data_IF_632718961734
#
_entry.id   IF_632718961734
#
_cell.length_a   1.000
_cell.length_b   1.000
_cell.length_c   1.000
_cell.angle_alpha   90.00
_cell.angle_beta   90.00
_cell.angle_gamma   90.00
#
_symmetry.space_group_name_H-M   'P 1'
#
loop_
_entity.id
_entity.type
_entity.pdbx_description
1 polymer ?
#
# COMPACT_ATOMS: atom_id res chain seq x y z
N UNK A 1 -21.56 13.81 21.19
CA UNK A 1 -21.36 13.69 20.11
C UNK A 1 -20.05 12.80 20.13
N UNK A 2 -19.62 11.71 20.05
CA UNK A 2 -18.73 10.97 19.72
C UNK A 2 -18.05 10.79 18.24
N UNK A 3 -17.18 11.13 17.44
CA UNK A 3 -16.94 11.80 16.93
C UNK A 3 -16.47 9.94 16.09
N UNK A 4 -16.79 9.93 14.51
CA UNK A 4 -16.91 8.90 13.86
C UNK A 4 -15.06 8.17 13.65
N UNK A 5 -14.56 9.14 13.90
CA UNK A 5 -12.86 8.70 13.34
C UNK A 5 -11.94 7.74 14.05
N UNK A 6 -12.74 7.34 15.41
CA UNK A 6 -12.19 7.12 16.32
C UNK A 6 -12.28 5.33 16.23
N UNK A 7 -13.74 4.87 15.33
CA UNK A 7 -14.01 3.71 15.32
C UNK A 7 -13.13 3.07 14.12
N UNK A 8 -12.77 3.67 13.45
CA UNK A 8 -11.95 2.87 12.12
C UNK A 8 -10.80 2.82 12.48
N UNK A 9 -10.04 3.49 13.53
CA UNK A 9 -8.74 3.33 13.92
C UNK A 9 -9.11 1.65 15.12
N UNK A 10 -9.76 1.61 15.73
CA UNK A 10 -9.97 0.41 16.51
C UNK A 10 -10.29 -0.64 15.41
N UNK A 11 -10.60 -0.75 14.54
CA UNK A 11 -11.19 -1.96 13.66
C UNK A 11 -9.73 -2.20 12.37
N UNK A 12 -9.05 -1.43 12.44
CA UNK A 12 -7.80 -1.58 12.32
C UNK A 12 -7.06 -2.35 12.75
N UNK A 13 -7.03 -1.76 14.22
CA UNK A 13 -5.68 -2.28 15.13
C UNK A 13 -5.90 -3.85 15.60
N UNK A 14 -7.39 -4.12 15.69
CA UNK A 14 -7.83 -5.53 15.89
C UNK A 14 -7.59 -7.06 15.00
N UNK A 15 -6.86 -6.37 13.90
CA UNK A 15 -5.92 -7.21 13.19
C UNK A 15 -4.77 -7.08 13.33
N UNK A 16 -4.37 -7.62 15.06
CA UNK A 16 -3.18 -8.25 15.25
C UNK A 16 -2.33 -8.85 14.80
N UNK A 17 -1.07 -9.18 14.17
CA UNK A 17 -0.46 -9.73 12.73
C UNK A 17 -0.68 -11.48 12.65
N UNK A 18 -2.03 -11.35 12.03
CA UNK A 18 -2.98 -13.04 12.18
C UNK A 18 -1.60 -13.62 11.86
N UNK A 19 -1.09 -14.93 12.62
CA UNK A 19 -0.68 -16.17 12.28
C UNK A 19 -0.97 -16.64 10.94
N UNK A 20 0.19 -16.79 10.23
CA UNK A 20 -0.12 -17.53 9.23
C UNK A 20 -1.04 -17.01 7.87
N UNK A 21 -0.49 -15.44 7.98
CA UNK A 21 -1.26 -14.53 6.73
C UNK A 21 -0.91 -15.12 5.71
N UNK A 22 0.80 -15.25 5.72
CA UNK A 22 1.68 -15.68 4.40
C UNK A 22 0.81 -16.42 3.50
N UNK A 23 0.27 -17.67 4.32
CA UNK A 23 -0.25 -19.10 4.16
C UNK A 23 -1.18 -18.79 3.29
N UNK A 24 -2.37 -18.03 3.87
CA UNK A 24 -3.74 -17.89 3.00
C UNK A 24 -3.88 -17.59 2.10
N UNK A 25 -3.18 -16.34 1.26
CA UNK A 25 -3.76 -15.79 0.24
C UNK A 25 -3.39 -16.94 -0.48
N UNK A 26 -4.93 -16.80 -1.88
CA UNK A 26 -4.85 -17.52 -2.67
C UNK A 26 -4.11 -18.03 -3.62
N UNK A 27 -2.84 -17.20 -3.92
CA UNK A 27 -1.79 -17.29 -4.68
C UNK A 27 -0.25 -17.75 -3.87
N UNK A 28 -0.56 -18.75 -3.13
CA UNK A 28 0.35 -19.29 -2.28
C UNK A 28 1.49 -20.18 -3.32
N UNK A 29 0.69 -20.86 -3.52
CA UNK A 29 1.00 -22.00 -4.38
C UNK A 29 1.65 -21.05 -5.99
N UNK A 30 1.72 -20.43 -6.70
CA UNK A 30 2.54 -19.71 -7.41
C UNK A 30 3.68 -19.01 -7.16
N UNK A 31 3.60 -18.20 -5.61
CA UNK A 31 4.65 -17.57 -4.61
C UNK A 31 6.09 -18.82 -4.84
N UNK A 32 4.71 -20.06 -4.44
CA UNK A 32 5.75 -20.99 -3.83
C UNK A 32 6.44 -21.26 -4.35
N UNK A 33 6.31 -22.05 -5.61
CA UNK A 33 6.83 -22.75 -7.30
C UNK A 33 7.85 -22.51 -7.52
N UNK A 34 8.36 -21.58 -7.36
CA UNK A 34 9.92 -20.43 -8.07
C UNK A 34 11.07 -21.22 -7.30
N UNK A 35 10.57 -21.17 -5.77
CA UNK A 35 11.72 -21.85 -4.38
C UNK A 35 11.57 -22.78 -4.27
N UNK A 36 10.86 -23.99 -4.36
CA UNK A 36 10.60 -25.18 -4.16
C UNK A 36 11.32 -26.04 -5.98
N UNK A 37 11.05 -24.88 -6.90
CA UNK A 37 11.63 -25.38 -8.25
C UNK A 37 13.41 -25.77 -8.16
N UNK A 38 13.62 -24.46 -7.42
CA UNK A 38 15.40 -24.35 -7.21
C UNK A 38 15.60 -25.40 -6.51
N UNK A 39 15.13 -25.54 -5.19
CA UNK A 39 15.19 -26.94 -4.16
C UNK A 39 15.65 -28.08 -4.77
N UNK A 40 14.58 -28.49 -6.01
CA UNK A 40 13.74 -29.97 -5.92
C UNK A 40 15.48 -29.79 -7.26
N UNK A 41 15.65 -28.73 -8.49
CA UNK A 41 16.59 -28.87 -9.41
C UNK A 41 17.88 -29.07 -8.44
N UNK A 42 18.34 -28.45 -7.32
CA UNK A 42 19.29 -28.50 -6.54
C UNK A 42 20.00 -29.87 -6.14
N UNK A 43 19.00 -30.46 -5.50
CA UNK A 43 18.61 -31.90 -4.95
C UNK A 43 18.82 -32.98 -6.18
N UNK A 44 18.52 -32.81 -7.05
CA UNK A 44 18.25 -33.45 -8.20
C UNK A 44 20.05 -33.24 -9.00
N UNK A 45 19.91 -32.26 -9.14
CA UNK A 45 21.53 -31.99 -9.36
C UNK A 45 22.82 -32.78 -9.06
N UNK A 46 22.41 -32.51 -7.40
CA UNK A 46 23.69 -33.42 -6.42
C UNK A 46 24.13 -34.85 -7.49
N UNK A 47 22.80 -35.98 -7.93
CA UNK A 47 22.80 -36.73 -8.59
C UNK A 47 23.56 -37.41 -9.70
N UNK A 48 23.84 -35.99 -10.51
CA UNK A 48 24.14 -35.84 -11.60
C UNK A 48 25.77 -36.89 -11.73
N UNK A 49 26.06 -37.74 -13.16
CA UNK A 49 26.97 -38.62 -12.54
C UNK A 49 28.50 -38.14 -12.73
N UNK A 50 28.91 -36.90 -12.82
CA UNK A 50 30.43 -36.46 -11.88
C UNK A 50 29.99 -35.79 -10.46
N UNK A 51 28.96 -35.35 -10.07
CA UNK A 51 28.98 -35.10 -8.75
C UNK A 51 29.53 -36.05 -7.54
N UNK A 52 30.13 -35.61 -6.93
CA UNK A 52 31.35 -36.21 -5.82
C UNK A 52 30.13 -36.18 -4.52
N UNK A 53 29.30 -36.98 -4.98
CA UNK A 53 28.41 -37.71 -3.71
C UNK A 53 29.15 -37.94 -2.32
N UNK A 54 29.72 -37.57 -1.35
CA UNK A 54 30.42 -37.96 -0.51
C UNK A 54 29.98 -38.72 0.72
N UNK A 55 28.53 -38.04 0.58
CA UNK A 55 27.67 -39.04 1.65
C UNK A 55 25.86 -39.11 1.29
N UNK A 56 25.81 -40.25 1.12
CA UNK A 56 24.50 -40.85 0.47
C UNK A 56 23.57 -40.95 1.90
N UNK A 57 23.46 -40.66 3.11
CA UNK A 57 22.57 -40.56 4.54
C UNK A 57 22.38 -39.55 4.56
N UNK A 58 23.31 -38.26 4.41
CA UNK A 58 22.89 -36.86 4.10
C UNK A 58 21.96 -36.43 3.19
N UNK A 59 22.22 -36.89 1.50
CA UNK A 59 21.75 -36.89 0.60
C UNK A 59 19.85 -37.04 0.90
N UNK A 60 19.87 -38.28 1.32
CA UNK A 60 18.82 -39.00 2.04
C UNK A 60 17.68 -37.93 3.04
N UNK A 61 18.45 -37.79 4.07
CA UNK A 61 18.44 -36.58 5.08
C UNK A 61 17.43 -35.17 4.53
N UNK A 62 18.43 -34.84 3.49
CA UNK A 62 18.23 -33.54 2.99
C UNK A 62 16.75 -33.82 1.76
N UNK A 63 16.48 -34.41 1.31
CA UNK A 63 15.40 -35.19 0.31
C UNK A 63 14.26 -35.27 1.41
N UNK A 64 14.22 -35.88 2.20
CA UNK A 64 13.39 -36.44 3.60
C UNK A 64 12.93 -34.85 3.84
N UNK A 65 13.88 -33.72 4.33
CA UNK A 65 13.54 -32.64 4.98
C UNK A 65 12.65 -31.78 3.98
N UNK A 66 13.19 -31.72 2.52
CA UNK A 66 12.81 -31.40 1.23
C UNK A 66 11.23 -31.77 1.58
N UNK A 67 10.64 -33.01 1.39
CA UNK A 67 9.24 -33.54 1.57
C UNK A 67 8.53 -32.80 2.11
N UNK A 68 9.32 -32.95 3.74
CA UNK A 68 8.50 -32.40 4.96
C UNK A 68 8.34 -31.16 4.95
N UNK A 69 9.27 -29.96 4.28
CA UNK A 69 9.00 -29.01 3.48
C UNK A 69 8.05 -28.61 3.18
N UNK A 70 7.73 -29.25 2.29
CA UNK A 70 6.47 -29.50 0.82
C UNK A 70 5.31 -30.12 2.16
N UNK A 71 5.06 -30.22 3.12
CA UNK A 71 4.52 -31.11 3.40
C UNK A 71 3.53 -30.44 4.63
N UNK A 72 4.75 -29.51 5.11
CA UNK A 72 4.07 -28.32 5.73
C UNK A 72 3.00 -26.98 4.98
N UNK A 73 3.51 -27.19 3.83
CA UNK A 73 2.47 -26.71 3.48
C UNK A 73 0.54 -26.69 3.51
N UNK A 74 0.21 -28.13 3.88
CA UNK A 74 -1.00 -28.13 4.00
C UNK A 74 -1.84 -28.15 5.70
N UNK A 75 -0.44 -27.89 6.36
CA UNK A 75 -0.42 -27.54 8.04
C UNK A 75 -1.32 -26.34 8.11
N UNK A 76 -2.70 -26.49 9.58
CA UNK A 76 -3.49 -25.82 9.77
C UNK A 76 -2.80 -24.91 10.79
N UNK A 77 -2.08 -23.57 10.24
CA UNK A 77 -1.71 -22.60 10.71
C UNK A 77 -2.21 -21.83 11.76
N UNK A 78 -3.27 -21.71 11.38
CA UNK A 78 -4.01 -21.00 12.29
C UNK A 78 -4.53 -21.12 13.65
N UNK A 79 -3.92 -22.56 13.94
CA UNK A 79 -3.86 -23.37 15.58
C UNK A 79 -2.81 -23.25 15.63
N UNK A 80 -1.54 -22.74 14.71
CA UNK A 80 -0.04 -22.99 15.74
C UNK A 80 0.31 -20.98 16.29
N UNK A 81 1.27 -21.49 17.13
CA UNK A 81 1.60 -20.38 17.71
C UNK A 81 2.23 -19.31 16.90
N UNK A 82 2.54 -17.95 17.89
CA UNK A 82 3.27 -17.04 16.46
C UNK A 82 4.56 -16.99 15.93
N UNK A 83 4.85 -18.14 16.39
CA UNK A 83 6.52 -18.10 15.83
C UNK A 83 6.49 -19.34 15.11
N UNK A 84 5.84 -20.28 14.67
CA UNK A 84 5.22 -20.95 13.93
C UNK A 84 5.92 -21.09 12.70
N UNK A 85 5.34 -19.63 11.98
CA UNK A 85 5.62 -19.57 10.25
C UNK A 85 7.14 -19.29 9.81
N UNK A 86 8.28 -19.51 10.81
CA UNK A 86 9.68 -19.55 10.82
C UNK A 86 10.08 -21.15 10.46
N UNK A 87 9.44 -21.93 11.32
CA UNK A 87 9.76 -23.06 11.12
C UNK A 87 10.11 -23.99 9.59
N UNK A 88 9.15 -23.37 8.77
CA UNK A 88 9.36 -23.49 7.06
C UNK A 88 10.20 -23.25 6.44
N UNK A 89 10.51 -21.64 6.77
CA UNK A 89 11.83 -21.42 6.53
C UNK A 89 13.07 -22.18 7.21
N UNK A 90 13.27 -21.72 8.05
CA UNK A 90 14.51 -23.16 9.10
C UNK A 90 14.55 -24.65 8.27
N UNK A 91 13.25 -25.02 8.37
CA UNK A 91 13.48 -26.66 8.06
C UNK A 91 13.95 -26.11 6.23
N UNK A 92 13.39 -25.56 5.53
CA UNK A 92 14.48 -25.23 4.21
C UNK A 92 15.86 -25.52 5.01
N UNK A 93 16.41 -24.45 5.61
CA UNK A 93 17.52 -24.29 5.46
C UNK A 93 17.90 -25.73 6.08
N UNK A 94 17.75 -26.38 6.96
CA UNK A 94 18.35 -27.48 7.61
C UNK A 94 18.70 -28.45 5.93
N UNK A 95 17.54 -28.50 5.15
CA UNK A 95 17.76 -29.06 4.16
C UNK A 95 18.70 -29.00 3.13
N UNK A 96 18.90 -27.75 3.03
CA UNK A 96 20.23 -27.16 2.26
C UNK A 96 21.66 -27.81 3.06
N UNK A 97 21.61 -27.33 4.51
CA UNK A 97 22.95 -27.94 4.89
C UNK A 97 23.05 -29.42 4.91
N UNK A 98 22.24 -29.90 5.08
CA UNK A 98 22.66 -31.19 4.61
C UNK A 98 22.97 -31.59 3.29
N UNK A 99 22.06 -31.44 1.96
CA UNK A 99 22.73 -30.96 1.11
C UNK A 99 23.94 -30.87 0.47
N UNK A 100 24.40 -29.95 1.41
CA UNK A 100 25.84 -28.83 1.24
C UNK A 100 26.84 -29.81 1.68
N UNK A 101 26.33 -30.71 2.79
CA UNK A 101 27.41 -31.61 3.67
C UNK A 101 27.55 -33.27 2.59
N UNK A 102 26.48 -33.48 2.11
CA UNK A 102 26.29 -34.71 0.91
C UNK A 102 27.24 -34.08 -0.12
N UNK A 103 27.10 -33.05 -0.83
CA UNK A 103 28.31 -32.63 -1.95
C UNK A 103 29.48 -32.11 -2.19
N UNK A 104 29.98 -31.88 -0.45
CA UNK A 104 31.31 -31.36 -0.84
C UNK A 104 31.67 -29.73 -0.81
N UNK A 105 32.48 -29.79 -0.58
CA UNK A 105 32.83 -28.14 -0.40
C UNK A 105 33.29 -27.30 -2.16
N UNK A 106 32.76 -27.44 -3.28
CA UNK A 106 33.53 -26.76 -4.46
C UNK A 106 32.29 -27.13 -5.27
N UNK A 107 30.81 -28.06 -4.38
CA UNK A 107 29.70 -28.18 -5.51
C UNK A 107 28.98 -26.60 -5.77
N UNK A 108 29.03 -25.40 -5.44
CA UNK A 108 28.57 -24.11 -5.79
C UNK A 108 27.04 -24.16 -5.04
N UNK A 109 26.59 -25.42 -4.15
CA UNK A 109 25.34 -25.70 -3.93
C UNK A 109 24.88 -24.38 -2.40
N UNK A 110 26.45 -23.84 -1.88
CA UNK A 110 26.22 -22.66 -1.00
C UNK A 110 24.89 -21.63 -1.80
N UNK A 111 25.14 -21.46 -3.37
CA UNK A 111 24.00 -20.57 -3.45
C UNK A 111 22.44 -20.53 -3.16
N UNK A 112 22.33 -21.70 -2.87
CA UNK A 112 20.76 -22.43 -2.66
C UNK A 112 20.19 -21.93 -0.85
N UNK A 113 21.26 -21.54 -0.69
CA UNK A 113 20.95 -20.44 0.69
C UNK A 113 20.51 -19.06 0.67
N UNK A 114 20.55 -18.55 -0.46
CA UNK A 114 19.59 -17.41 -0.91
C UNK A 114 17.82 -17.77 -0.84
N UNK A 115 17.73 -18.54 -1.73
CA UNK A 115 16.70 -19.02 -1.95
C UNK A 115 15.71 -19.01 -0.51
N UNK A 116 15.93 -19.51 0.85
CA UNK A 116 14.73 -19.60 1.73
C UNK A 116 15.40 -17.71 2.29
N UNK A 117 16.23 -17.29 2.12
CA UNK A 117 16.47 -15.96 2.43
C UNK A 117 15.18 -14.91 1.50
N UNK A 118 15.50 -15.23 -0.16
CA UNK A 118 14.89 -14.55 -0.56
C UNK A 118 13.25 -14.46 -0.60
N UNK A 119 12.81 -15.68 -0.01
CA UNK A 119 11.68 -16.69 0.18
C UNK A 119 10.92 -15.44 1.74
N UNK A 120 11.52 -15.39 2.38
CA UNK A 120 11.03 -14.79 4.01
C UNK A 120 11.47 -13.30 3.44
N UNK A 121 12.26 -12.65 2.84
CA UNK A 121 12.50 -10.67 2.78
C UNK A 121 11.15 -10.40 1.63
N UNK A 122 10.91 -11.32 1.19
CA UNK A 122 9.78 -11.25 -0.05
C UNK A 122 8.03 -11.15 1.15
N UNK A 123 8.09 -12.59 1.55
CA UNK A 123 6.84 -12.99 2.40
C UNK A 123 6.60 -13.09 3.69
N UNK A 124 7.27 -12.52 4.79
CA UNK A 124 7.45 -12.97 5.96
C UNK A 124 7.80 -11.64 6.32
N UNK A 125 7.86 -11.78 7.73
CA UNK A 125 7.92 -10.55 8.60
C UNK A 125 9.58 -10.36 9.16
N UNK A 126 9.92 -9.21 9.28
CA UNK A 126 11.22 -8.72 9.41
C UNK A 126 12.09 -9.19 10.57
N UNK A 127 11.36 -9.92 11.14
CA UNK A 127 12.00 -10.50 12.55
C UNK A 127 12.37 -12.50 12.24
N UNK A 128 11.76 -12.68 11.28
CA UNK A 128 11.62 -14.54 10.73
C UNK A 128 12.46 -14.35 9.73
N UNK A 129 12.73 -13.41 8.91
CA UNK A 129 13.98 -12.88 7.51
C UNK A 129 14.95 -13.07 8.88
N UNK A 130 15.23 -12.22 9.64
CA UNK A 130 16.22 -12.12 10.55
C UNK A 130 16.83 -13.40 11.47
N UNK A 131 15.70 -14.03 11.57
CA UNK A 131 16.18 -15.60 11.87
C UNK A 131 16.93 -16.20 11.11
N UNK A 132 15.95 -16.43 9.55
CA UNK A 132 16.95 -17.09 8.66
C UNK A 132 18.33 -16.56 8.12
N UNK A 133 18.42 -15.35 8.30
CA UNK A 133 19.58 -14.57 7.92
C UNK A 133 21.13 -15.09 9.04
N UNK A 134 20.37 -15.34 11.03
CA UNK A 134 21.33 -16.29 11.58
C UNK A 134 21.61 -17.88 11.22
N UNK A 135 20.08 -18.21 10.97
CA UNK A 135 20.54 -19.49 10.68
C UNK A 135 21.46 -19.44 9.40
N UNK A 136 21.21 -19.04 7.76
CA UNK A 136 22.01 -18.96 6.85
C UNK A 136 23.31 -18.73 7.32
N UNK A 137 23.93 -17.84 8.41
CA UNK A 137 25.01 -18.02 9.21
C UNK A 137 25.36 -18.80 9.86
N UNK A 138 24.80 -19.18 10.56
CA UNK A 138 24.89 -20.70 10.87
C UNK A 138 25.32 -21.73 10.39
N UNK A 139 24.72 -22.49 9.34
CA UNK A 139 25.21 -23.02 8.00
C UNK A 139 26.44 -23.23 7.40
N UNK A 140 26.22 -21.52 7.16
CA UNK A 140 27.99 -21.19 6.79
C UNK A 140 28.82 -21.63 7.91
N UNK A 141 29.10 -21.37 9.02
CA UNK A 141 29.75 -21.98 9.87
C UNK A 141 29.75 -23.51 10.16
N UNK A 142 28.95 -24.07 10.40
CA UNK A 142 29.11 -25.57 10.30
C UNK A 142 29.73 -25.59 8.93
N UNK A 143 29.21 -25.77 8.01
CA UNK A 143 29.54 -26.25 6.71
C UNK A 143 30.90 -25.88 6.67
N UNK A 144 31.56 -25.12 7.18
CA UNK A 144 33.39 -24.53 6.97
C UNK A 144 33.69 -25.17 8.04
N UNK A 145 33.62 -25.59 9.16
CA UNK A 145 34.00 -26.32 10.08
C UNK A 145 33.98 -27.46 9.62
N UNK A 146 32.95 -28.23 9.13
CA UNK A 146 32.98 -29.61 8.79
C UNK A 146 33.70 -30.12 7.04
N UNK A 147 34.01 -29.27 6.40
CA UNK A 147 35.52 -29.09 5.48
C UNK A 147 36.35 -28.82 5.91
N UNK A 148 37.30 -29.06 7.18
CA UNK A 148 38.20 -28.19 8.02
C UNK A 148 38.65 -27.20 7.04
N UNK A 149 37.85 -25.89 6.51
CA UNK A 149 38.46 -24.99 6.15
C UNK A 149 39.38 -24.26 6.63
N UNK A 150 40.38 -23.29 6.27
CA UNK A 150 41.03 -22.48 7.26
C UNK A 150 40.49 -21.56 8.19
N UNK A 151 40.99 -21.01 9.56
CA UNK A 151 40.29 -20.46 10.04
C UNK A 151 39.48 -18.61 10.03
N UNK A 152 41.17 -18.34 8.69
CA UNK A 152 40.56 -16.57 7.89
C UNK A 152 39.57 -16.77 6.73
N UNK A 153 39.35 -18.49 6.19
CA UNK A 153 38.28 -18.30 5.09
C UNK A 153 37.02 -18.42 6.13
N UNK A 154 37.21 -18.65 6.89
CA UNK A 154 36.25 -19.17 7.95
C UNK A 154 35.37 -17.84 8.62
N UNK A 155 36.11 -16.64 9.08
CA UNK A 155 35.96 -15.47 9.50
C UNK A 155 35.32 -15.12 8.29
N UNK A 156 36.31 -14.83 7.22
CA UNK A 156 35.78 -14.00 5.87
C UNK A 156 34.21 -14.46 5.27
N UNK A 157 34.29 -15.83 4.93
CA UNK A 157 32.85 -16.33 4.90
C UNK A 157 31.75 -16.09 5.62
N UNK A 158 32.17 -15.67 7.14
CA UNK A 158 30.75 -15.46 8.03
C UNK A 158 30.62 -13.75 7.80
N UNK A 159 31.73 -13.09 7.88
CA UNK A 159 31.69 -11.78 7.72
C UNK A 159 30.65 -11.24 6.55
N UNK A 160 31.14 -11.83 5.20
CA UNK A 160 30.62 -11.75 4.29
C UNK A 160 28.89 -11.84 4.31
N UNK A 161 29.14 -13.43 4.49
CA UNK A 161 27.01 -13.63 4.61
C UNK A 161 26.51 -13.09 5.67
N UNK A 162 27.13 -13.13 6.98
CA UNK A 162 26.31 -11.91 7.80
C UNK A 162 26.11 -10.84 6.94
N UNK A 163 26.86 -9.89 6.02
CA UNK A 163 26.78 -8.50 5.82
C UNK A 163 25.67 -8.48 4.50
N UNK A 164 26.11 -9.49 3.42
CA UNK A 164 24.75 -9.89 2.39
C UNK A 164 23.63 -10.00 2.97
N UNK A 165 23.37 -11.16 3.49
CA UNK A 165 22.21 -11.56 4.20
C UNK A 165 21.49 -10.62 5.13
N UNK A 166 21.99 -9.66 5.78
CA UNK A 166 21.94 -8.44 6.55
C UNK A 166 20.95 -7.29 5.32
N UNK A 167 22.37 -6.77 4.50
CA UNK A 167 21.97 -6.07 3.80
C UNK A 167 20.48 -6.11 2.57
N UNK A 168 20.53 -7.30 2.25
CA UNK A 168 19.18 -8.08 0.80
C UNK A 168 18.19 -8.15 2.22
N UNK A 169 17.58 -8.51 3.43
CA UNK A 169 16.87 -8.32 4.45
C UNK A 169 16.38 -6.88 4.49
N UNK A 170 17.51 -6.15 4.86
CA UNK A 170 16.70 -4.37 5.58
C UNK A 170 16.20 -3.55 3.94
N UNK A 171 17.11 -3.83 2.98
CA UNK A 171 16.70 -3.10 1.45
C UNK A 171 15.61 -3.76 1.44
N UNK A 172 15.52 -4.80 1.15
CA UNK A 172 13.83 -5.24 0.82
C UNK A 172 12.99 -5.20 1.15
N UNK A 173 12.89 -5.21 2.91
CA UNK A 173 11.96 -4.98 3.89
C UNK A 173 11.70 -3.48 3.64
N UNK A 174 12.91 -2.45 3.66
CA UNK A 174 12.36 -0.96 3.69
C UNK A 174 11.72 -0.81 2.39
N UNK A 175 11.96 -1.48 0.76
CA UNK A 175 11.55 -1.29 -0.07
C UNK A 175 10.34 -1.44 -0.42
N UNK A 176 10.26 -2.66 0.53
CA UNK A 176 8.41 -3.17 0.62
C UNK A 176 7.84 -2.20 1.32
N UNK A 177 8.18 -1.78 2.28
CA UNK A 177 7.56 -1.17 3.26
C UNK A 177 7.37 0.49 2.44
N UNK A 178 8.14 1.06 1.64
CA UNK A 178 8.23 2.09 1.01
C UNK A 178 6.56 2.37 -0.14
N UNK A 179 7.02 0.74 -0.52
CA UNK A 179 6.01 0.74 -2.05
C UNK A 179 4.41 0.61 -1.41
N UNK A 180 4.45 -0.40 0.04
CA UNK A 180 3.20 -0.10 0.18
C UNK A 180 2.67 0.98 0.74
N UNK A 181 3.39 1.78 1.65
CA UNK A 181 3.12 3.26 2.34
C UNK A 181 2.99 4.03 1.11
N UNK A 182 3.43 4.01 0.18
CA UNK A 182 3.21 4.85 -1.65
C UNK A 182 1.93 4.28 -2.21
N UNK A 183 1.63 3.19 -2.13
CA UNK A 183 0.25 2.46 -2.74
C UNK A 183 -1.40 3.32 -2.14
N UNK A 184 -1.05 3.17 -0.19
CA UNK A 184 -1.74 3.66 0.07
C UNK A 184 -2.08 5.14 0.28
N UNK A 185 -0.66 5.93 0.37
CA UNK A 185 -1.33 7.44 0.02
C UNK A 185 -1.45 7.72 -1.63
N UNK A 186 -1.36 7.03 -2.65
CA UNK A 186 -2.28 7.07 -3.92
C UNK A 186 -3.59 7.25 -3.87
N UNK A 187 -3.55 5.37 -3.38
CA UNK A 187 -5.16 5.04 -3.09
C UNK A 187 -5.94 5.94 -2.05
N UNK A 188 -5.52 6.84 -1.43
CA UNK A 188 -6.21 8.01 -0.97
C UNK A 188 -6.44 9.24 -1.69
N UNK A 189 -5.04 9.47 -2.13
CA UNK A 189 -5.22 11.18 -3.15
C UNK A 189 -6.25 10.67 -4.26
N UNK A 190 -6.01 9.76 -4.44
CA UNK A 190 -6.78 9.03 -6.50
C UNK A 190 -8.91 8.98 -5.80
N UNK A 191 -8.86 8.81 -4.36
CA UNK A 191 -10.24 8.96 -3.81
C UNK A 191 -10.28 10.72 -3.68
N UNK A 192 -10.07 11.87 -2.98
CA UNK A 192 -9.90 12.76 -3.04
C UNK A 192 -10.31 13.54 -4.59
N UNK A 193 -8.96 13.10 -5.25
CA UNK A 193 -9.25 13.79 -6.85
C UNK A 193 -10.98 12.97 -7.56
N UNK A 194 -10.96 11.99 -7.17
CA UNK A 194 -12.21 11.70 -7.13
C UNK A 194 -13.63 12.02 -7.12
N UNK A 195 -13.40 12.43 -5.49
CA UNK A 195 -14.85 13.70 -5.01
C UNK A 195 -14.50 14.68 -5.21
N UNK A 196 -13.32 16.01 -5.82
CA UNK A 196 -13.59 16.88 -6.38
C UNK A 196 -14.05 17.28 -8.18
N UNK A 197 -13.68 15.47 -8.54
CA UNK A 197 -14.25 15.51 -10.38
C UNK A 197 -15.66 15.36 -10.16
N UNK A 198 -16.48 14.81 -8.99
CA UNK A 198 -17.85 14.39 -9.09
C UNK A 198 -18.45 16.10 -8.34
N UNK A 199 -17.64 16.48 -7.49
CA UNK A 199 -18.26 17.59 -7.11
C UNK A 199 -18.46 18.78 -8.26
N UNK A 200 -17.51 18.47 -8.70
CA UNK A 200 -17.03 19.88 -9.81
C UNK A 200 -18.34 19.64 -11.00
N UNK A 201 -18.53 17.99 -11.57
CA UNK A 201 -19.52 17.35 -12.37
C UNK A 201 -20.77 17.49 -11.81
N UNK A 202 -21.28 17.77 -10.62
CA UNK A 202 -22.69 18.33 -10.30
C UNK A 202 -22.81 19.34 -10.64
N UNK A 203 -21.73 20.49 -9.70
CA UNK A 203 -22.00 21.58 -10.31
C UNK A 203 -22.43 22.08 -11.69
N UNK A 204 -21.39 21.48 -12.70
CA UNK A 204 -21.71 21.63 -14.20
C UNK A 204 -23.06 21.13 -14.71
N UNK A 205 -22.94 20.52 -14.25
CA UNK A 205 -24.90 19.40 -14.28
C UNK A 205 -26.11 20.35 -13.99
N UNK A 206 -25.53 21.24 -12.78
CA UNK A 206 -26.66 21.99 -12.20
C UNK A 206 -26.86 23.70 -12.82
N UNK A 207 -25.68 24.22 -13.70
CA UNK A 207 -25.72 25.34 -13.93
C UNK A 207 -26.34 25.07 -15.58
N UNK A 208 -25.70 23.53 -15.95
CA UNK A 208 -26.27 23.78 -17.67
C UNK A 208 -27.64 23.27 -17.56
N UNK A 209 -28.45 22.98 -16.58
CA UNK A 209 -30.08 22.14 -16.70
C UNK A 209 -30.70 23.72 -16.02
N UNK A 210 -29.70 24.44 -14.92
CA UNK A 210 -30.31 25.87 -14.88
C UNK A 210 -30.50 26.77 -16.02
N UNK A 211 -29.66 26.79 -16.95
CA UNK A 211 -29.52 27.97 -18.37
C UNK A 211 -30.36 27.16 -19.17
N UNK A 212 -30.72 25.81 -19.02
CA UNK A 212 -31.49 25.18 -19.99
C UNK A 212 -33.15 25.56 -20.00
N UNK A 213 -33.22 25.27 -18.74
CA UNK A 213 -34.63 25.24 -18.13
C UNK A 213 -35.08 26.62 -18.28
N UNK A 214 -33.90 27.50 -17.46
CA UNK A 214 -34.66 29.12 -17.68
C UNK A 214 -34.75 29.24 -19.12
N UNK A 215 -34.27 29.12 -20.14
CA UNK A 215 -34.23 29.76 -21.38
C UNK A 215 -35.84 29.20 -22.39
N UNK A 216 -36.15 27.89 -21.49
CA UNK A 216 -36.99 27.36 -22.66
C UNK A 216 -38.14 28.02 -21.76
N UNK A 217 -38.54 28.13 -20.30
CA UNK A 217 -39.61 28.78 -20.07
C UNK A 217 -39.89 30.17 -20.36
N UNK A 218 -38.60 30.87 -20.85
CA UNK A 218 -38.85 31.76 -21.28
C UNK A 218 -39.25 32.06 -22.68
N UNK A 219 -38.28 30.96 -23.59
CA UNK A 219 -39.28 31.11 -25.12
C UNK A 219 -40.27 31.07 -25.05
N UNK A 220 -40.86 29.98 -24.39
CA UNK A 220 -42.71 29.19 -23.95
C UNK A 220 -43.23 30.81 -23.94
N UNK A 221 -42.99 31.31 -22.40
CA UNK A 221 -43.44 32.59 -22.20
C UNK A 221 -43.77 33.57 -23.19
N UNK A 222 -42.62 33.66 -23.79
CA UNK A 222 -42.74 34.74 -25.19
C UNK A 222 -43.76 34.23 -25.93
N UNK A 223 -43.81 32.48 -26.30
CA UNK A 223 -44.43 32.03 -27.45
C UNK A 223 -46.49 32.53 -26.90
N UNK A 224 -46.45 32.16 -26.09
CA UNK A 224 -47.59 32.31 -25.57
C UNK A 224 -48.22 33.89 -25.59
N UNK A 225 -47.30 34.98 -25.51
CA UNK A 225 -47.09 36.27 -25.56
C UNK A 225 -47.94 36.66 -26.63
N UNK A 226 -47.16 36.63 -27.63
CA UNK A 226 -47.60 36.51 -29.10
C UNK A 226 -48.87 35.43 -29.11
N UNK A 227 -49.18 34.76 -28.96
CA UNK A 227 -50.54 33.60 -29.54
C UNK A 227 -51.74 34.89 -28.46
N UNK A 228 -51.56 34.94 -27.55
CA UNK A 228 -52.47 36.29 -26.87
C UNK A 228 -52.17 36.81 -27.19
N UNK A 229 -51.57 37.95 -28.13
CA UNK A 229 -51.65 39.36 -29.33
C UNK A 229 -52.46 38.72 -30.10
N UNK A 230 -52.40 37.42 -30.97
CA UNK A 230 -53.18 37.13 -31.63
C UNK A 230 -55.17 36.86 -31.66
N UNK A 231 -55.32 37.11 -30.40
CA UNK A 231 -56.74 36.52 -29.73
C UNK A 231 -57.05 37.84 -29.45
N UNK A 232 -58.19 37.89 -30.01
CA UNK A 232 -59.42 39.15 -29.29
C UNK A 232 -59.62 39.77 -28.24
N UNK A 233 -59.83 40.82 -27.74
CA UNK A 233 -60.29 41.01 -26.55
C UNK A 233 -61.57 39.62 -25.84
N UNK A 234 -61.47 39.07 -24.84
CA UNK A 234 -62.28 38.45 -23.73
C UNK A 234 -61.53 37.34 -22.82
N UNK A 235 -62.05 36.70 -22.06
CA UNK A 235 -61.97 35.73 -21.39
C UNK A 235 -60.64 35.10 -21.11
N UNK A 236 -60.38 34.33 -22.89
CA UNK A 236 -59.64 33.33 -22.98
C UNK A 236 -58.20 34.49 -23.13
N UNK A 237 -58.13 35.27 -23.46
CA UNK A 237 -56.93 36.43 -23.52
C UNK A 237 -56.41 36.80 -22.02
N UNK A 238 -57.76 36.96 -21.33
CA UNK A 238 -57.47 37.54 -19.86
C UNK A 238 -56.46 36.37 -18.94
N UNK A 239 -57.35 35.43 -19.28
CA UNK A 239 -56.61 33.83 -18.73
C UNK A 239 -55.07 33.39 -19.10
N UNK A 240 -54.75 33.65 -20.31
CA UNK A 240 -53.79 33.54 -20.90
C UNK A 240 -52.92 34.51 -20.70
N UNK A 241 -52.77 35.64 -19.85
CA UNK A 241 -52.47 36.70 -19.48
C UNK A 241 -51.12 36.46 -18.17
N UNK A 242 -52.95 35.98 -17.13
CA UNK A 242 -52.61 35.30 -16.35
C UNK A 242 -51.49 34.45 -15.98
N UNK A 243 -51.68 33.14 -16.56
CA UNK A 243 -50.92 31.84 -16.66
C UNK A 243 -49.35 32.31 -17.14
N UNK A 244 -49.09 33.32 -17.72
CA UNK A 244 -48.13 34.10 -18.18
C UNK A 244 -47.09 34.64 -17.56
N UNK A 245 -48.20 35.65 -16.45
CA UNK A 245 -47.67 36.48 -15.52
C UNK A 245 -46.80 35.14 -14.43
N UNK A 246 -48.11 34.35 -14.00
CA UNK A 246 -47.55 33.22 -12.93
C UNK A 246 -46.08 32.68 -13.34
N UNK A 247 -45.86 32.33 -15.10
CA UNK A 247 -44.55 31.69 -15.70
C UNK A 247 -43.59 32.73 -14.83
N UNK A 248 -44.22 33.71 -15.22
CA UNK A 248 -42.57 34.86 -14.82
C UNK A 248 -42.51 34.89 -13.45
N UNK A 249 -43.24 35.18 -12.49
CA UNK A 249 -43.54 34.66 -11.19
C UNK A 249 -42.42 33.52 -11.06
N UNK A 250 -42.54 32.01 -11.39
CA UNK A 250 -42.07 30.99 -10.81
C UNK A 250 -40.73 31.56 -11.34
N UNK A 251 -40.38 31.69 -12.49
CA UNK A 251 -39.32 31.83 -13.17
C UNK A 251 -38.50 33.06 -11.97
N UNK A 252 -38.48 34.15 -11.63
CA UNK A 252 -38.12 34.78 -10.72
C UNK A 252 -37.68 34.28 -9.24
N UNK A 253 -38.62 33.06 -8.67
CA UNK A 253 -38.60 32.21 -7.91
C UNK A 253 -37.66 31.51 -7.77
N UNK A 254 -37.17 31.01 -9.07
CA UNK A 254 -36.46 29.95 -9.38
C UNK A 254 -34.85 30.35 -10.19
N UNK A 255 -34.74 31.88 -10.08
CA UNK A 255 -33.79 32.47 -10.04
C UNK A 255 -33.34 32.76 -8.79
N UNK A 256 -34.10 32.92 -7.42
CA UNK A 256 -33.90 33.58 -6.28
C UNK A 256 -33.26 32.40 -5.26
N UNK A 257 -33.96 31.34 -5.48
CA UNK A 257 -33.88 29.80 -4.94
C UNK A 257 -32.50 29.40 -4.61
N UNK A 258 -31.52 29.26 -5.96
CA UNK A 258 -30.74 28.77 -6.95
C UNK A 258 -29.47 29.44 -6.51
N UNK A 259 -29.76 30.99 -6.19
CA UNK A 259 -28.24 31.95 -5.97
C UNK A 259 -28.39 31.94 -4.39
N UNK A 260 -29.30 31.57 -3.83
CA UNK A 260 -29.37 31.55 -2.26
C UNK A 260 -28.71 29.70 -1.96
N UNK A 261 -28.82 28.94 -2.60
CA UNK A 261 -27.75 27.27 -2.40
C UNK A 261 -26.82 27.61 -2.77
N UNK A 262 -25.93 29.04 -3.21
CA UNK A 262 -24.52 29.12 -3.78
C UNK A 262 -23.68 29.23 -2.88
N UNK A 263 -24.16 30.42 -1.75
CA UNK A 263 -23.72 31.07 -0.88
C UNK A 263 -23.69 31.05 0.05
N UNK A 264 -24.05 29.63 0.49
CA UNK A 264 -24.12 29.05 2.18
C UNK A 264 -22.60 29.05 2.36
N UNK A 265 -22.06 29.25 3.24
CA UNK A 265 -20.80 29.50 3.81
C UNK A 265 -20.55 28.43 4.67
N UNK A 266 -20.35 27.22 4.48
CA UNK A 266 -19.57 26.69 5.44
C UNK A 266 -18.18 26.73 5.27
N UNK A 267 -17.87 27.98 5.94
CA UNK A 267 -16.30 28.47 6.46
C UNK A 267 -16.69 28.10 8.12
N UNK A 268 -15.84 27.28 8.45
CA UNK A 268 -15.64 27.01 10.07
C UNK A 268 -15.10 28.49 10.46
N UNK A 269 -16.02 29.03 11.36
CA UNK A 269 -15.27 30.47 12.30
C UNK A 269 -13.79 30.00 12.88
N UNK A 270 -13.16 30.62 11.97
CA UNK A 270 -11.58 31.13 12.14
C UNK A 270 -11.53 31.65 13.86
N UNK A 271 -10.89 31.35 14.59
CA UNK A 271 -10.50 32.02 15.85
C UNK A 271 -9.93 33.41 15.50
N UNK A 272 -11.34 34.48 15.84
CA UNK A 272 -10.35 35.43 14.95
C UNK A 272 -9.15 36.00 16.76
N UNK A 273 -7.87 36.80 15.91
CA UNK A 273 -6.41 36.75 17.05
C UNK A 273 -7.40 37.82 18.19
N UNK A 274 -6.88 37.79 19.60
CA UNK A 274 -7.12 38.62 20.25
C UNK A 274 -6.69 39.89 20.05
N UNK A 275 -7.85 41.15 20.43
CA UNK A 275 -7.42 42.11 20.20
C UNK A 275 -6.00 43.27 21.13
N UNK A 276 -4.86 43.27 20.28
CA UNK A 276 -3.68 43.50 21.37
C UNK A 276 -3.92 44.89 21.50
N UNK A 277 -4.18 45.80 22.80
CA UNK A 277 -4.29 47.10 23.14
C UNK A 277 -2.62 47.66 22.08
N UNK A 278 -3.01 48.72 21.52
CA UNK A 278 -2.08 49.76 20.89
C UNK A 278 -1.29 50.22 22.07
N UNK A 279 0.25 50.35 22.17
CA UNK A 279 0.86 50.85 23.30
C UNK A 279 1.86 52.21 22.83
N UNK A 280 1.19 53.15 23.60
CA UNK A 280 1.45 54.44 22.94
C UNK A 280 2.82 54.81 23.51
N UNK A 281 4.14 54.40 22.82
CA UNK A 281 5.60 54.91 22.88
C UNK A 281 6.10 53.82 21.94
N UNK A 282 6.81 54.59 20.95
CA UNK A 282 8.01 55.63 20.49
C UNK A 282 9.15 55.39 20.35
N UNK A 283 9.65 55.47 19.40
CA UNK A 283 11.09 55.79 18.64
C UNK A 283 12.00 54.60 18.79
N UNK A 284 12.65 55.27 17.32
CA UNK A 284 14.06 54.63 16.98
C UNK A 284 14.59 53.56 16.06
N UNK A 285 14.29 53.77 14.42
CA UNK A 285 15.43 53.24 14.14
C UNK A 285 16.70 53.49 13.91
N UNK A 286 17.71 52.79 13.56
CA UNK A 286 18.47 53.51 12.02
C UNK A 286 18.69 52.52 10.70
N UNK A 287 19.02 53.42 9.83
CA UNK A 287 19.19 52.54 8.44
C UNK A 287 20.45 52.06 8.36
N UNK A 288 21.28 51.62 7.19
CA UNK A 288 22.04 50.42 6.74
C UNK A 288 22.91 51.21 6.28
N UNK A 289 24.49 51.09 6.70
CA UNK A 289 25.63 51.28 5.98
C UNK A 289 27.04 50.65 6.48
N UNK A 290 27.83 50.05 5.45
CA UNK A 290 29.06 49.90 5.46
C UNK A 290 29.95 49.03 5.90
N UNK A 291 30.43 47.68 4.82
CA UNK A 291 31.91 47.81 4.82
C UNK A 291 32.51 47.32 6.00
N UNK A 292 33.83 46.57 5.93
CA UNK A 292 35.36 46.67 6.47
C UNK A 292 35.23 44.96 7.11
N UNK A 293 35.90 43.80 6.37
CA UNK A 293 37.19 43.32 6.81
C UNK A 293 37.96 43.08 7.93
N UNK A 294 37.76 41.57 7.76
CA UNK A 294 38.98 40.56 8.28
C UNK A 294 38.63 38.90 7.86
#
# INVERSE_FOLDING_TARGET
>A
MKTPATHWRALADTDGPRVGRQFRQPDLLPRAAPFALVSVIATAGALVPHGDLESWPAYLCSAVLLVLCAGGFLLPWERLPGWSPVLMPLLYTVSVLALILASGAASGIGLVLLVPLIWTVLFHHRWESACVVAAVVVVQAVSSVAQASPDVVIARRIVLWTALGGLIAVATHGLRDRIKSSLVANTALQAEVRELSLARERERIASGLREGVVRKVFDTGLELHGTAAMIGEGPARTRLLHCVAELDDAIQDLRQSVFDLGDSPDAPDAPQPPDTPEDPHGAAGPGPAASEEH
#
